data_IF_400241329186
#
_entry.id   IF_400241329186
#
_cell.length_a   1.000
_cell.length_b   1.000
_cell.length_c   1.000
_cell.angle_alpha   90.00
_cell.angle_beta   90.00
_cell.angle_gamma   90.00
#
_symmetry.space_group_name_H-M   'P 1'
#
loop_
_entity.id
_entity.type
_entity.pdbx_description
1 polymer ?
#
# COMPACT_ATOMS: atom_id res chain seq x y z
N UNK A 1 -8.14 2.21 20.96
CA UNK A 1 -6.86 3.08 20.67
C UNK A 1 -7.57 3.83 19.36
N UNK A 2 -7.06 4.59 19.23
CA UNK A 2 -6.52 6.07 17.66
C UNK A 2 -5.48 6.20 16.62
N UNK A 3 -5.77 6.88 16.05
CA UNK A 3 -4.62 6.24 14.80
C UNK A 3 -3.16 7.18 15.52
N UNK A 4 -3.37 8.45 16.77
CA UNK A 4 -2.52 8.94 17.20
C UNK A 4 -1.64 8.20 17.90
N UNK A 5 -2.42 7.17 19.10
CA UNK A 5 -1.76 6.01 19.22
C UNK A 5 -0.93 5.31 19.09
N UNK A 6 -1.59 4.61 17.82
CA UNK A 6 -1.61 3.66 16.88
C UNK A 6 -1.18 4.03 15.61
N UNK A 7 -0.36 4.95 14.93
CA UNK A 7 0.08 5.25 13.84
C UNK A 7 -0.28 3.75 12.75
N UNK A 8 -0.51 2.55 13.23
CA UNK A 8 -0.37 1.46 11.86
C UNK A 8 -2.21 1.36 11.84
N UNK A 9 -2.92 1.99 12.56
CA UNK A 9 -4.49 1.96 12.17
C UNK A 9 -4.79 3.29 11.69
N UNK A 10 -3.84 4.30 10.98
CA UNK A 10 -4.09 5.14 9.79
C UNK A 10 -3.82 4.57 8.69
N UNK A 11 -3.56 3.27 7.64
CA UNK A 11 -3.32 2.46 7.02
C UNK A 11 -4.98 2.06 6.76
N UNK A 12 -5.35 1.81 7.57
CA UNK A 12 -7.31 1.20 7.29
C UNK A 12 -7.95 2.79 6.97
N UNK A 13 -7.77 3.70 7.59
CA UNK A 13 -8.05 4.63 7.19
C UNK A 13 -7.79 5.35 6.16
N UNK A 14 -6.45 5.16 5.86
CA UNK A 14 -5.92 5.73 4.54
C UNK A 14 -6.93 4.96 3.16
N UNK A 15 -7.23 3.56 3.48
CA UNK A 15 -7.70 2.84 2.09
C UNK A 15 -9.25 3.10 2.52
N UNK A 16 -10.08 3.89 3.39
CA UNK A 16 -11.22 4.09 3.31
C UNK A 16 -11.50 5.23 2.82
N UNK A 17 -10.41 6.03 2.75
CA UNK A 17 -10.04 7.34 1.53
C UNK A 17 -10.26 7.01 0.47
N UNK A 18 -9.13 5.95 -0.17
CA UNK A 18 -8.79 5.13 -1.34
C UNK A 18 -9.86 4.54 -1.74
N UNK A 19 -10.77 3.81 -1.23
CA UNK A 19 -11.88 3.44 -1.70
C UNK A 19 -13.24 4.54 -2.07
N UNK A 20 -12.88 5.45 -1.25
CA UNK A 20 -14.13 6.92 -1.93
C UNK A 20 -13.33 7.63 -3.05
N UNK A 21 -12.23 7.93 -3.42
CA UNK A 21 -11.91 8.22 -4.12
C UNK A 21 -11.81 7.22 -5.03
N UNK A 22 -11.96 6.32 -5.67
CA UNK A 22 -12.52 5.13 -6.25
C UNK A 22 -13.62 5.13 -6.96
N UNK A 23 -14.49 4.99 -5.82
CA UNK A 23 -16.21 5.60 -5.99
C UNK A 23 -16.15 6.40 -6.67
N UNK A 24 -15.56 7.76 -6.14
CA UNK A 24 -16.15 9.29 -7.27
C UNK A 24 -15.37 9.61 -8.24
N UNK A 25 -14.57 9.00 -8.21
CA UNK A 25 -12.96 10.05 -9.57
C UNK A 25 -12.98 11.03 -9.68
N UNK A 26 -12.95 11.83 -8.39
CA UNK A 26 -12.36 12.73 -8.78
C UNK A 26 -11.51 13.51 -9.85
N UNK A 27 -11.70 14.40 -10.95
CA UNK A 27 -10.56 15.17 -11.27
C UNK A 27 -9.45 15.58 -11.00
N UNK A 28 -8.04 15.60 -11.37
CA UNK A 28 -7.24 16.45 -10.75
C UNK A 28 -6.45 15.54 -9.74
N UNK A 29 -7.52 14.59 -9.27
CA UNK A 29 -6.45 13.57 -8.27
C UNK A 29 -5.30 13.05 -9.20
N UNK A 30 -4.51 12.11 -8.69
CA UNK A 30 -3.30 11.47 -8.81
C UNK A 30 -3.86 9.72 -8.64
N UNK A 31 -4.57 9.88 -7.70
CA UNK A 31 -5.07 8.27 -7.40
C UNK A 31 -6.02 7.94 -8.25
N UNK A 32 -6.88 8.95 -8.88
CA UNK A 32 -8.00 9.10 -9.91
C UNK A 32 -7.07 8.27 -11.51
N UNK A 33 -5.82 9.08 -11.37
CA UNK A 33 -4.98 8.83 -12.77
C UNK A 33 -4.95 7.55 -12.65
N UNK A 34 -4.45 7.01 -11.27
CA UNK A 34 -4.36 5.41 -11.43
C UNK A 34 -5.46 4.69 -11.64
N UNK A 35 -5.98 4.87 -10.98
CA UNK A 35 -7.41 4.08 -11.11
C UNK A 35 -7.99 4.19 -12.85
N UNK A 36 -7.58 5.33 -13.56
CA UNK A 36 -8.13 5.48 -14.94
C UNK A 36 -7.36 4.41 -15.99
N UNK A 37 -6.06 4.35 -15.49
CA UNK A 37 -5.31 4.05 -16.60
C UNK A 37 -4.61 2.52 -16.33
N UNK A 38 -5.69 1.86 -14.89
CA UNK A 38 -5.86 0.77 -15.06
C UNK A 38 -4.98 -0.51 -14.44
N UNK A 39 -5.21 -1.86 -13.89
CA UNK A 39 -4.63 -2.93 -13.16
C UNK A 39 -3.03 -2.82 -13.60
N UNK A 40 -2.33 -2.67 -14.61
CA UNK A 40 -1.32 -2.89 -14.83
C UNK A 40 -0.05 -1.58 -14.65
N UNK A 41 -1.06 -0.47 -14.75
CA UNK A 41 0.09 0.73 -14.16
C UNK A 41 -0.08 1.12 -13.00
N UNK A 42 -1.28 0.64 -12.00
CA UNK A 42 -1.09 0.34 -10.84
C UNK A 42 -0.15 -0.40 -10.56
N UNK A 43 -0.56 -1.88 -10.85
CA UNK A 43 0.89 -2.71 -10.23
C UNK A 43 2.06 -2.46 -10.42
N UNK A 44 2.83 -2.06 -12.14
CA UNK A 44 3.63 -1.13 -12.58
C UNK A 44 4.54 -0.55 -11.30
N UNK A 45 3.47 0.78 -11.16
CA UNK A 45 3.85 1.38 -9.87
C UNK A 45 4.15 0.88 -8.70
N UNK A 46 3.63 -0.08 -8.01
CA UNK A 46 4.18 -1.02 -7.40
C UNK A 46 5.09 -1.39 -7.42
N UNK A 47 5.60 -1.67 -8.58
CA UNK A 47 7.19 -2.39 -8.80
C UNK A 47 7.89 -1.24 -9.06
N UNK A 48 8.30 -0.44 -9.62
CA UNK A 48 8.94 0.69 -9.48
C UNK A 48 9.27 1.31 -8.60
N UNK A 49 8.01 1.68 -7.01
CA UNK A 49 8.42 2.29 -5.70
C UNK A 49 8.91 0.94 -5.16
N UNK A 50 8.68 -0.45 -5.07
CA UNK A 50 9.55 -1.34 -4.46
C UNK A 50 11.06 -1.27 -4.84
N UNK A 51 11.73 -0.48 -6.18
CA UNK A 51 12.92 -0.98 -6.45
C UNK A 51 13.51 0.28 -6.06
N UNK A 52 12.65 1.86 -5.66
CA UNK A 52 13.42 2.47 -5.61
C UNK A 52 13.55 2.62 -3.95
N UNK A 53 12.77 1.67 -3.24
CA UNK A 53 12.60 1.23 -1.68
C UNK A 53 14.04 0.59 -1.41
N UNK A 54 14.46 -0.41 -2.59
CA UNK A 54 15.66 -1.18 -2.18
C UNK A 54 17.13 -0.36 -2.83
N UNK A 55 17.22 0.68 -3.59
CA UNK A 55 17.83 1.68 -3.51
C UNK A 55 18.11 2.52 -2.45
N UNK A 56 17.24 2.54 -1.64
CA UNK A 56 17.60 3.70 -0.56
C UNK A 56 17.97 2.78 0.56
N UNK A 57 17.55 1.58 0.68
CA UNK A 57 17.80 0.44 1.47
C UNK A 57 19.32 0.53 1.57
N UNK A 58 20.21 0.47 0.32
CA UNK A 58 20.95 -0.17 0.20
C UNK A 58 22.21 0.80 0.23
N UNK A 59 21.71 2.25 0.04
CA UNK A 59 22.56 3.50 -0.91
C UNK A 59 22.31 5.10 -0.46
N UNK A 60 20.92 5.00 0.51
CA UNK A 60 20.38 5.70 0.78
C UNK A 60 20.28 6.33 2.28
N UNK A 61 19.72 7.00 2.54
CA UNK A 61 19.48 7.27 4.25
C UNK A 61 18.18 6.61 4.88
N UNK A 62 17.81 6.39 5.58
CA UNK A 62 16.86 6.09 6.67
C UNK A 62 15.73 7.20 5.95
N UNK A 63 15.64 8.43 6.34
CA UNK A 63 14.81 9.26 5.84
C UNK A 63 14.31 9.08 4.51
N UNK A 64 14.79 8.56 3.54
CA UNK A 64 14.96 8.60 2.07
C UNK A 64 14.10 7.22 2.23
N UNK A 65 14.84 5.60 2.62
CA UNK A 65 14.14 4.46 3.17
C UNK A 65 12.77 4.58 3.28
N UNK A 66 11.98 5.36 4.25
CA UNK A 66 11.09 5.89 5.26
C UNK A 66 10.19 6.37 3.84
N UNK A 67 10.82 7.74 3.20
CA UNK A 67 9.80 7.66 1.99
C UNK A 67 9.25 6.91 0.66
N UNK A 68 10.12 6.46 0.41
CA UNK A 68 9.89 5.14 -0.66
C UNK A 68 8.94 4.41 -0.55
N UNK A 69 9.36 3.83 1.10
CA UNK A 69 8.82 2.65 1.46
C UNK A 69 6.86 3.01 1.95
N UNK A 70 6.79 4.42 1.84
CA UNK A 70 5.70 5.01 2.28
C UNK A 70 4.72 5.13 0.64
N UNK A 71 5.77 5.41 -0.13
CA UNK A 71 4.89 5.57 -1.64
C UNK A 71 4.86 4.09 -1.84
N UNK A 72 5.56 3.14 -1.64
CA UNK A 72 5.38 1.69 -2.19
C UNK A 72 4.26 1.16 -1.40
N UNK A 73 3.81 1.45 -0.40
CA UNK A 73 2.71 1.16 0.46
C UNK A 73 1.83 1.83 -0.06
N UNK A 74 1.53 2.91 0.13
CA UNK A 74 0.32 3.87 -0.69
C UNK A 74 -0.46 3.49 -2.13
N UNK A 75 0.94 3.00 -3.11
CA UNK A 75 0.97 2.48 -4.46
C UNK A 75 0.11 0.86 -4.53
N UNK A 76 0.19 0.04 -3.47
CA UNK A 76 -0.06 -1.57 -3.03
C UNK A 76 -1.62 -1.42 -2.37
N UNK A 77 -1.35 0.01 -1.69
CA UNK A 77 -3.06 -0.27 -1.09
C UNK A 77 -4.16 0.44 -2.40
N UNK A 78 -3.57 1.18 -3.29
CA UNK A 78 -4.50 1.78 -4.42
C UNK A 78 -4.60 0.40 -4.90
N UNK A 79 -3.72 -0.30 -5.37
CA UNK A 79 -3.59 -1.81 -6.35
C UNK A 79 -5.02 -2.61 -5.80
N UNK A 80 -4.81 -2.93 -4.15
CA UNK A 80 -5.24 -3.77 -3.73
C UNK A 80 -6.52 -3.22 -3.87
N UNK A 81 -7.24 -1.94 -3.96
CA UNK A 81 -8.58 -1.41 -3.85
C UNK A 81 -8.95 -1.63 -5.07
N UNK A 82 -8.71 -1.44 -6.25
CA UNK A 82 -8.92 -2.23 -7.42
C UNK A 82 -9.40 -3.42 -7.61
N UNK A 83 -8.73 -4.36 -6.40
CA UNK A 83 -8.80 -5.63 -6.78
C UNK A 83 -9.85 -6.09 -5.69
N UNK A 84 -11.03 -4.51 -4.99
CA UNK A 84 -11.71 -5.07 -3.78
C UNK A 84 -10.90 -6.24 -2.48
N UNK A 85 -9.92 -5.68 -2.47
CA UNK A 85 -9.32 -6.15 -1.18
C UNK A 85 -9.02 -5.21 -0.37
N UNK A 86 -8.82 -5.38 0.80
CA UNK A 86 -8.37 -4.60 2.03
C UNK A 86 -6.66 -4.90 2.46
N UNK A 87 -5.88 -3.52 2.94
CA UNK A 87 -4.81 -3.95 3.36
C UNK A 87 -5.01 -4.59 4.49
N UNK A 88 -5.78 -4.80 5.55
CA UNK A 88 -5.96 -5.99 6.62
C UNK A 88 -6.07 -7.55 6.00
N UNK A 89 -6.31 -8.12 4.74
CA UNK A 89 -6.04 -9.09 4.46
C UNK A 89 -4.92 -9.80 4.05
N UNK A 90 -3.90 -8.51 3.78
CA UNK A 90 -2.45 -8.67 4.09
C UNK A 90 -1.88 -9.11 5.89
N UNK A 91 -2.65 -8.49 6.68
CA UNK A 91 -1.96 -8.28 8.12
C UNK A 91 -2.82 -10.11 8.14
N UNK A 92 -3.87 -10.23 8.31
CA UNK A 92 -4.45 -11.46 8.25
C UNK A 92 -3.86 -12.45 7.76
N UNK A 93 -3.25 -12.68 6.50
CA UNK A 93 -2.11 -13.77 6.18
C UNK A 93 -1.17 -13.87 6.95
N UNK A 94 -0.65 -12.93 7.51
CA UNK A 94 0.23 -12.92 8.12
C UNK A 94 -0.08 -13.32 9.30
N UNK A 95 -0.76 -12.95 10.03
CA UNK A 95 -1.31 -13.61 11.48
C UNK A 95 -1.64 -15.14 11.17
N UNK A 96 -1.92 -15.79 9.97
CA UNK A 96 -2.51 -17.34 9.99
C UNK A 96 -0.60 -17.73 9.55
N UNK A 97 0.11 -17.19 8.85
CA UNK A 97 1.55 -17.45 8.81
C UNK A 97 2.59 -17.83 9.79
N UNK A 98 1.52 -17.38 11.48
CA UNK A 98 2.51 -17.26 12.55
C UNK A 98 1.73 -18.23 13.34
N UNK A 99 0.89 -18.86 13.02
CA UNK A 99 0.21 -20.54 13.86
C UNK A 99 1.54 -21.50 13.78
N UNK A 100 1.50 -22.01 14.51
CA UNK A 100 2.23 -23.04 15.07
C UNK A 100 1.97 -24.46 13.58
N UNK A 101 3.42 -25.09 13.07
CA UNK A 101 2.59 -25.61 12.34
C UNK A 101 3.20 -25.19 10.72
N UNK A 102 2.70 -23.49 10.68
CA UNK A 102 2.72 -23.31 9.40
C UNK A 102 4.55 -23.10 8.42
N UNK A 103 4.95 -23.72 7.31
CA UNK A 103 5.97 -23.28 7.19
C UNK A 103 6.22 -22.40 5.91
N UNK A 104 6.99 -22.05 6.19
CA UNK A 104 7.30 -21.49 4.62
C UNK A 104 7.77 -21.90 3.64
N UNK A 105 7.19 -21.89 2.79
CA UNK A 105 7.74 -22.47 1.46
C UNK A 105 9.10 -22.29 0.63
#
# INVERSE_FOLDING_TARGET
MTTEQNPLLFLSELQDFIEKRHEEMPEGSYTTSLFKDGINRMAQKVGEEALELVIEATNGTNDRLIYEGSDMLYHLIVLLTSKGLRIEALASELMERHNPGWKKH
#
